data_IF_915800702783
#
_entry.id   IF_915800702783
#
_cell.length_a   1.000
_cell.length_b   1.000
_cell.length_c   1.000
_cell.angle_alpha   90.00
_cell.angle_beta   90.00
_cell.angle_gamma   90.00
#
_symmetry.space_group_name_H-M   'P 1'
#
loop_
_entity.id
_entity.type
_entity.pdbx_description
1 polymer ?
#
# COMPACT_ATOMS: atom_id res chain seq x y z
N UNK A 1 -3.42 -3.86 -20.91
CA UNK A 1 -3.73 -4.34 -19.75
C UNK A 1 -1.77 -3.93 -18.73
N UNK A 2 -0.74 -4.24 -19.83
CA UNK A 2 0.83 -3.69 -19.36
C UNK A 2 0.90 -2.65 -18.83
N UNK A 3 0.22 -1.31 -19.42
CA UNK A 3 0.59 -0.03 -18.97
C UNK A 3 -0.18 -0.13 -17.41
N UNK A 4 -1.11 -0.74 -17.20
CA UNK A 4 -2.31 -0.37 -15.82
C UNK A 4 -0.97 -1.54 -15.14
N UNK A 5 -0.51 -2.36 -15.46
CA UNK A 5 0.55 -2.64 -14.56
C UNK A 5 1.79 -1.90 -14.51
N UNK A 6 2.18 -1.72 -15.00
CA UNK A 6 3.09 0.05 -14.60
C UNK A 6 2.55 0.86 -14.07
N UNK A 7 1.35 1.03 -14.54
CA UNK A 7 1.06 2.22 -13.53
C UNK A 7 0.95 2.32 -12.03
N UNK A 8 0.35 0.62 -11.71
CA UNK A 8 0.13 0.40 -10.22
C UNK A 8 1.59 0.26 -9.78
N UNK A 9 2.55 -0.05 -10.70
CA UNK A 9 4.09 -0.41 -9.90
C UNK A 9 4.75 1.02 -9.57
N UNK A 10 4.45 1.83 -10.61
CA UNK A 10 4.71 3.27 -9.77
C UNK A 10 4.23 3.59 -8.73
N UNK A 11 2.55 3.71 -8.66
CA UNK A 11 2.08 3.90 -7.40
C UNK A 11 2.84 3.38 -6.31
N UNK A 12 3.11 1.80 -5.91
CA UNK A 12 3.65 1.20 -5.20
C UNK A 12 5.29 1.61 -5.08
N UNK A 13 6.18 1.88 -6.00
CA UNK A 13 7.69 2.57 -5.87
C UNK A 13 7.87 4.05 -5.58
N UNK A 14 6.43 4.75 -5.94
CA UNK A 14 6.34 6.39 -5.59
C UNK A 14 5.63 6.77 -4.56
N UNK A 15 4.25 5.96 -4.58
CA UNK A 15 3.35 6.29 -3.20
C UNK A 15 3.52 5.60 -2.59
N UNK A 16 3.21 4.05 -2.17
CA UNK A 16 2.79 3.31 -1.12
C UNK A 16 3.89 2.85 -0.10
N UNK A 17 4.99 2.83 -0.97
CA UNK A 17 6.67 2.48 -0.33
C UNK A 17 7.37 3.62 -0.24
N UNK A 18 7.02 5.05 -0.68
CA UNK A 18 7.73 6.18 0.27
C UNK A 18 6.53 6.32 1.22
N UNK A 19 5.77 5.98 1.34
CA UNK A 19 4.51 6.55 2.67
C UNK A 19 5.23 5.53 4.15
N UNK A 20 5.53 4.28 3.84
CA UNK A 20 6.41 3.41 4.97
C UNK A 20 7.17 3.81 4.75
N UNK A 21 8.61 4.20 3.89
CA UNK A 21 9.75 4.21 3.61
C UNK A 21 10.30 5.94 4.74
N UNK A 22 9.69 6.76 4.67
CA UNK A 22 9.84 8.11 5.76
C UNK A 22 9.30 7.45 7.15
N UNK A 23 8.45 6.59 7.26
CA UNK A 23 8.23 6.07 8.94
C UNK A 23 9.19 5.18 9.15
N UNK A 24 9.11 3.92 8.31
CA UNK A 24 10.52 2.64 8.85
C UNK A 24 11.49 2.94 8.62
N UNK A 25 12.50 3.99 7.88
CA UNK A 25 13.62 4.22 8.32
C UNK A 25 14.23 4.62 8.79
N UNK A 26 13.41 6.13 9.61
CA UNK A 26 14.01 6.79 10.73
C UNK A 26 14.17 5.84 12.03
N UNK A 27 12.55 5.15 12.17
CA UNK A 27 12.54 4.42 12.57
C UNK A 27 13.76 3.45 13.56
N UNK A 28 14.09 2.99 12.22
CA UNK A 28 14.95 1.77 12.64
C UNK A 28 16.57 2.53 12.49
N UNK A 29 16.96 3.37 11.86
CA UNK A 29 17.80 4.13 11.95
C UNK A 29 18.26 5.63 12.82
N UNK A 30 17.12 6.42 13.25
CA UNK A 30 17.42 7.38 13.77
C UNK A 30 16.77 7.51 15.01
N UNK A 31 16.03 6.66 15.59
CA UNK A 31 15.33 6.38 16.80
C UNK A 31 14.08 6.66 16.97
N UNK A 32 13.12 7.44 16.04
CA UNK A 32 11.95 7.71 15.66
C UNK A 32 10.74 6.80 16.93
N UNK A 33 10.04 7.54 17.72
CA UNK A 33 9.72 6.28 18.42
C UNK A 33 8.45 5.90 17.82
N UNK A 34 7.65 6.95 16.70
CA UNK A 34 6.09 6.71 16.70
C UNK A 34 6.21 7.60 15.15
N UNK A 35 5.33 7.18 14.12
CA UNK A 35 4.91 7.71 13.67
C UNK A 35 3.88 8.83 13.44
N UNK A 36 3.77 10.18 12.78
CA UNK A 36 2.99 11.24 12.98
C UNK A 36 1.75 11.43 12.37
N UNK A 37 0.50 11.83 12.73
CA UNK A 37 -0.53 11.70 12.49
C UNK A 37 -0.67 11.84 10.73
N UNK A 38 0.44 12.82 10.42
CA UNK A 38 0.40 12.91 8.58
C UNK A 38 0.61 11.62 8.01
N UNK A 39 1.60 11.10 9.10
CA UNK A 39 2.28 9.68 8.26
C UNK A 39 1.37 8.64 8.02
N UNK A 40 0.41 8.30 9.32
CA UNK A 40 -0.71 7.33 9.35
C UNK A 40 -1.68 8.01 8.19
N UNK A 41 -2.26 9.49 8.31
CA UNK A 41 -3.34 9.62 7.31
C UNK A 41 -2.84 9.02 6.16
N UNK A 42 -1.72 9.30 5.39
CA UNK A 42 -0.81 9.08 3.87
C UNK A 42 -0.97 7.81 3.65
N UNK A 43 -0.61 7.26 4.93
CA UNK A 43 -0.80 5.75 4.64
C UNK A 43 -2.35 5.22 4.46
N UNK A 44 -2.99 5.73 5.61
CA UNK A 44 -4.60 5.22 5.10
C UNK A 44 -5.23 5.85 3.85
N UNK A 45 -4.60 6.80 3.47
CA UNK A 45 -5.01 6.99 1.62
C UNK A 45 -4.39 6.17 1.03
N UNK A 46 -3.49 5.53 1.18
CA UNK A 46 -2.57 4.82 0.35
C UNK A 46 -3.43 3.33 0.56
N UNK A 47 -3.92 2.75 1.30
CA UNK A 47 -5.07 2.03 1.50
C UNK A 47 -6.40 2.41 0.86
N UNK A 48 -6.47 3.42 0.62
CA UNK A 48 -8.08 3.95 0.11
C UNK A 48 -7.77 3.79 -2.01
N UNK A 49 -6.71 4.04 -2.36
CA UNK A 49 -6.26 3.81 -3.62
C UNK A 49 -6.20 2.49 -3.80
N UNK A 50 -5.52 1.88 -2.94
CA UNK A 50 -5.28 -0.02 -3.17
C UNK A 50 -7.12 -0.38 -3.57
N UNK A 51 -7.69 -0.18 -2.64
CA UNK A 51 -9.58 -0.42 -2.25
C UNK A 51 -10.17 0.32 -3.71
N UNK A 52 -9.37 1.24 -4.15
CA UNK A 52 -10.09 1.85 -5.22
C UNK A 52 -9.43 0.44 -6.91
N UNK A 53 -8.71 0.39 -7.12
CA UNK A 53 -7.85 -0.08 -8.09
C UNK A 53 -8.46 -1.39 -7.87
N UNK A 54 -8.93 -2.43 -6.67
CA UNK A 54 -9.57 -3.26 -6.09
C UNK A 54 -10.88 -3.30 -6.60
N UNK A 55 -11.47 -2.30 -6.32
CA UNK A 55 -13.10 -2.04 -6.71
C UNK A 55 -13.13 -2.30 -8.47
N UNK A 56 -12.25 -2.29 -9.25
CA UNK A 56 -12.43 -2.26 -10.87
C UNK A 56 -11.83 -3.37 -11.43
N UNK A 57 -11.47 -4.15 -10.16
CA UNK A 57 -10.33 -5.67 -10.95
C UNK A 57 -10.35 -6.66 -9.98
N UNK A 58 -10.10 -8.09 -10.45
CA UNK A 58 -10.54 -8.86 -9.53
C UNK A 58 -8.63 -8.96 -8.64
N UNK A 59 -7.99 -8.57 -8.87
CA UNK A 59 -6.47 -8.42 -9.01
C UNK A 59 -5.88 -6.69 -9.24
N UNK A 60 -5.06 -6.44 -7.97
CA UNK A 60 -4.50 -4.98 -8.69
C UNK A 60 -4.60 -3.97 -9.72
N UNK A 61 -4.50 -4.87 -11.23
CA UNK A 61 -3.62 -4.40 -12.05
C UNK A 61 -4.89 -5.17 -13.20
N UNK A 62 -5.38 -6.38 -13.09
CA UNK A 62 -6.22 -6.89 -13.99
C UNK A 62 -7.27 -8.19 -13.33
N UNK A 63 -7.52 -8.95 -14.20
CA UNK A 63 -8.30 -10.07 -13.46
C UNK A 63 -7.78 -11.25 -13.34
N UNK A 64 -6.19 -11.52 -13.79
CA UNK A 64 -5.76 -12.71 -12.90
C UNK A 64 -4.78 -12.02 -12.41
N UNK A 65 -3.57 -12.33 -11.76
CA UNK A 65 -2.12 -12.25 -10.83
C UNK A 65 -1.14 -11.35 -11.79
N UNK A 66 -0.42 -10.11 -11.64
CA UNK A 66 0.66 -10.03 -12.46
C UNK A 66 1.55 -9.49 -10.98
N UNK A 67 3.07 -9.18 -11.73
CA UNK A 67 4.30 -8.54 -10.75
C UNK A 67 3.51 -7.74 -9.87
N UNK A 68 2.48 -6.65 -10.36
CA UNK A 68 2.07 -5.22 -9.45
C UNK A 68 0.95 -5.89 -7.98
N UNK A 69 1.11 -7.33 -8.28
CA UNK A 69 -0.04 -7.72 -7.07
C UNK A 69 0.93 -8.46 -5.84
N UNK A 70 2.54 -8.40 -6.54
CA UNK A 70 3.28 -9.43 -5.49
C UNK A 70 4.02 -8.28 -5.01
N UNK A 71 4.28 -6.93 -6.15
CA UNK A 71 4.85 -5.73 -5.48
C UNK A 71 3.84 -4.91 -4.08
N UNK A 72 3.16 -5.02 -4.71
CA UNK A 72 2.11 -4.01 -3.69
C UNK A 72 1.55 -4.77 -2.33
N UNK A 73 1.59 -6.11 -2.61
CA UNK A 73 1.21 -7.00 -1.74
C UNK A 73 2.73 -7.20 -0.64
N UNK A 74 3.88 -7.06 -1.04
CA UNK A 74 4.95 -6.61 -0.10
C UNK A 74 4.90 -5.71 0.76
N UNK A 75 4.40 -4.61 0.17
CA UNK A 75 4.72 -3.15 0.85
C UNK A 75 3.50 -3.30 1.68
N UNK A 76 2.01 -3.54 1.56
CA UNK A 76 1.44 -3.78 2.10
C UNK A 76 1.54 -4.62 3.58
N UNK A 77 2.20 -5.61 3.18
CA UNK A 77 2.81 -6.84 4.43
C UNK A 77 3.36 -5.58 5.41
N UNK A 78 4.27 -4.85 4.71
CA UNK A 78 5.17 -3.92 5.88
C UNK A 78 4.70 -2.90 6.24
N UNK A 79 3.58 -2.38 5.45
CA UNK A 79 2.38 -1.76 6.50
C UNK A 79 2.00 -1.56 7.27
N UNK A 80 1.15 -2.44 7.51
CA UNK A 80 0.65 -3.17 8.92
C UNK A 80 1.22 -2.80 10.10
N UNK A 81 2.72 -3.32 10.18
CA UNK A 81 3.36 -3.12 11.02
C UNK A 81 3.43 -1.47 11.36
N UNK A 82 3.11 -1.09 10.74
CA UNK A 82 2.77 1.12 11.17
C UNK A 82 1.58 1.34 10.98
N UNK A 83 0.33 0.94 10.44
CA UNK A 83 -0.61 1.11 10.43
C UNK A 83 -2.00 -0.40 10.28
N UNK A 84 -2.47 -0.89 11.02
CA UNK A 84 -3.41 -2.12 10.73
C UNK A 84 -4.30 -1.69 10.18
N UNK A 85 -4.10 -2.64 8.93
CA UNK A 85 -5.53 -2.38 7.82
C UNK A 85 -6.73 -2.72 8.72
N UNK A 86 -7.25 -1.84 8.48
CA UNK A 86 -9.28 -1.89 9.08
C UNK A 86 -10.00 -2.98 7.73
N UNK A 87 -10.16 -3.76 8.11
CA UNK A 87 -11.31 -4.45 6.92
C UNK A 87 -12.69 -4.27 6.47
N UNK A 88 -13.02 -3.57 7.88
CA UNK A 88 -14.13 -2.74 8.22
C UNK A 88 -14.46 -1.35 7.39
N UNK A 89 -13.16 -0.67 6.42
CA UNK A 89 -12.67 0.20 5.80
C UNK A 89 -12.49 -0.08 4.94
N UNK A 90 -11.53 -1.17 4.18
CA UNK A 90 -11.35 -1.71 3.26
C UNK A 90 -11.15 -3.14 3.10
N UNK A 91 -12.38 -3.43 2.54
CA UNK A 91 -13.01 -5.23 2.81
C UNK A 91 -12.10 -5.63 1.43
N UNK A 92 -12.14 -5.10 0.36
CA UNK A 92 -11.67 -5.43 -0.81
C UNK A 92 -9.86 -5.90 -0.77
N UNK A 93 -9.31 -4.79 0.22
CA UNK A 93 -7.97 -4.60 0.00
C UNK A 93 -7.39 -6.27 1.08
N UNK A 94 -8.71 -6.45 1.94
CA UNK A 94 -8.29 -7.67 3.21
C UNK A 94 -8.93 -8.91 2.64
N UNK A 95 -9.68 -8.76 1.21
CA UNK A 95 -9.90 -10.12 0.60
C UNK A 95 -9.07 -10.39 -0.33
N UNK A 96 -8.59 -9.28 -0.95
CA UNK A 96 -7.23 -9.56 -1.97
C UNK A 96 -5.63 -10.24 -1.20
#
# INVERSE_FOLDING_TARGET
TRAIVNQVMFFDTGIFFVRIKVVALPTIMEGMKAATEKHLRDLEEAYGMLEAYLSRNKYVAADHITIADLSVAGTLGAAQAILPLKAEKFPKVAKW
#
